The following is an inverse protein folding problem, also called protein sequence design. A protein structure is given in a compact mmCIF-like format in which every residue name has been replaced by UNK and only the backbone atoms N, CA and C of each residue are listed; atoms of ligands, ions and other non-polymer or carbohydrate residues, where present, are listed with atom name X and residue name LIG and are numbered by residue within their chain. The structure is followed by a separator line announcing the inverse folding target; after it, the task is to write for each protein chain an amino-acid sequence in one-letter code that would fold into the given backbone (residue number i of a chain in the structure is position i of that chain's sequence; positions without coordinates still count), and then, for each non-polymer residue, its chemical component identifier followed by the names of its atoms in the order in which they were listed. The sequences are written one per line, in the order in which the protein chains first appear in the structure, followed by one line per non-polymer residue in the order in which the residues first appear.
data_IF_815836731037
#
_entry.id   IF_815836731037
#
_cell.length_a   1.000
_cell.length_b   1.000
_cell.length_c   1.000
_cell.angle_alpha   90.00
_cell.angle_beta   90.00
_cell.angle_gamma   90.00
#
_symmetry.space_group_name_H-M   'P 1'
#
loop_
_entity.id
_entity.type
_entity.pdbx_description
1 polymer ?
#
# COMPACT_ATOMS: atom_id res chain seq x y z
N UNK A 1 -21.94 -27.86 11.53
CA UNK A 1 -21.54 -26.82 11.76
C UNK A 1 -21.30 -25.83 10.79
N UNK A 2 -21.48 -24.87 10.93
CA UNK A 2 -21.66 -23.75 9.76
C UNK A 2 -20.39 -23.17 9.74
N UNK A 3 -19.12 -23.66 9.56
CA UNK A 3 -18.03 -23.09 9.25
C UNK A 3 -17.87 -21.84 8.15
N UNK A 4 -17.70 -20.83 8.36
CA UNK A 4 -17.44 -19.97 7.61
C UNK A 4 -16.59 -19.79 6.90
N UNK A 5 -16.87 -20.37 5.90
CA UNK A 5 -15.51 -20.32 4.39
C UNK A 5 -15.09 -19.28 3.83
N UNK A 6 -14.05 -19.01 3.86
CA UNK A 6 -13.22 -17.76 2.95
C UNK A 6 -14.07 -17.69 1.58
N UNK A 7 -13.88 -15.99 0.92
CA UNK A 7 -14.09 -15.72 -0.14
C UNK A 7 -13.00 -16.60 -1.29
N UNK A 8 -13.36 -17.05 -2.05
CA UNK A 8 -12.38 -17.24 -3.06
C UNK A 8 -11.89 -15.85 -3.99
N UNK A 9 -12.58 -15.06 -3.94
CA UNK A 9 -12.13 -13.56 -4.23
C UNK A 9 -13.37 -12.73 -4.34
N UNK A 10 -12.46 -11.35 -3.69
CA UNK A 10 -13.00 -10.03 -3.28
C UNK A 10 -12.42 -8.97 -4.58
N UNK A 11 -13.61 -8.58 -5.33
CA UNK A 11 -13.50 -7.26 -5.86
C UNK A 11 -14.14 -5.96 -5.02
N UNK A 12 -13.04 -5.00 -4.88
CA UNK A 12 -13.09 -3.81 -4.30
C UNK A 12 -13.16 -2.68 -5.40
N UNK A 13 -14.13 -1.90 -5.80
CA UNK A 13 -14.17 -1.03 -6.65
C UNK A 13 -14.28 0.26 -6.19
N UNK A 14 -13.78 1.34 -6.86
CA UNK A 14 -13.17 2.61 -6.64
C UNK A 14 -12.40 2.52 -5.38
N UNK A 15 -11.14 1.50 -4.80
CA UNK A 15 -10.46 1.65 -3.89
C UNK A 15 -9.57 2.56 -3.40
N UNK A 16 -9.96 4.10 -4.01
CA UNK A 16 -9.54 4.82 -3.14
C UNK A 16 -10.26 5.20 -2.16
N UNK A 17 -11.07 5.08 -1.97
CA UNK A 17 -12.33 4.92 -0.84
C UNK A 17 -12.02 4.06 0.36
N UNK A 18 -11.11 3.26 -0.07
CA UNK A 18 -10.25 1.95 1.06
C UNK A 18 -8.86 2.99 1.60
N UNK A 19 -8.53 3.81 1.04
CA UNK A 19 -6.79 4.05 1.00
C UNK A 19 -7.02 4.74 2.78
N UNK A 20 -7.73 4.95 3.42
CA UNK A 20 -7.55 5.89 5.04
C UNK A 20 -7.74 3.98 5.54
N UNK A 21 -6.71 3.51 6.06
CA UNK A 21 -6.64 2.20 6.79
C UNK A 21 -7.64 2.25 8.21
N UNK A 22 -7.23 3.78 9.23
CA UNK A 22 -8.22 3.63 9.87
C UNK A 22 -9.86 3.44 9.80
N UNK A 23 -10.23 4.26 8.76
CA UNK A 23 -11.65 4.10 8.40
C UNK A 23 -12.33 2.90 8.71
N UNK A 24 -13.29 2.87 9.39
CA UNK A 24 -14.82 1.69 9.21
C UNK A 24 -14.59 0.86 8.18
N UNK A 25 -14.82 1.20 7.05
CA UNK A 25 -14.75 0.45 5.75
C UNK A 25 -13.62 -0.17 5.61
N UNK A 26 -12.86 0.54 5.61
CA UNK A 26 -11.14 -0.02 5.55
C UNK A 26 -10.66 -1.64 6.46
N UNK A 27 -11.31 -1.39 7.48
CA UNK A 27 -11.15 -1.76 8.61
C UNK A 27 -12.22 -2.91 8.54
N UNK A 28 -13.29 -2.78 8.37
CA UNK A 28 -14.23 -4.30 7.94
C UNK A 28 -13.64 -5.20 7.15
N UNK A 29 -13.39 -4.31 5.51
CA UNK A 29 -12.88 -4.98 4.09
C UNK A 29 -11.51 -5.71 5.06
N UNK A 30 -10.90 -5.63 5.84
CA UNK A 30 -9.33 -6.74 6.08
C UNK A 30 -10.06 -7.29 6.55
N UNK A 31 -10.75 -7.64 7.54
CA UNK A 31 -11.87 -9.00 8.15
C UNK A 31 -12.08 -9.96 7.72
N UNK A 32 -12.26 -9.44 5.95
CA UNK A 32 -13.13 -10.17 5.18
C UNK A 32 -12.13 -11.26 4.79
N UNK A 33 -11.80 -12.62 5.49
CA UNK A 33 -11.48 -13.59 4.31
C UNK A 33 -11.16 -14.03 3.52
N UNK A 34 -10.47 -13.81 2.13
CA UNK A 34 -10.48 -14.01 1.05
C UNK A 34 -9.12 -14.78 0.48
N UNK A 35 -9.17 -15.50 -0.76
CA UNK A 35 -8.03 -16.43 -0.94
C UNK A 35 -7.62 -14.92 -2.18
N UNK A 36 -8.13 -14.54 -3.04
CA UNK A 36 -7.96 -12.88 -3.92
C UNK A 36 -8.67 -12.33 -3.88
N UNK A 37 -7.66 -10.83 -3.67
CA UNK A 37 -8.23 -9.42 -3.57
C UNK A 37 -7.76 -8.67 -5.14
N UNK A 38 -8.84 -8.29 -5.83
CA UNK A 38 -8.85 -7.08 -6.69
C UNK A 38 -8.98 -6.21 -6.13
N UNK A 39 -8.33 -4.56 -6.82
CA UNK A 39 -8.81 -3.51 -6.46
C UNK A 39 -8.60 -2.83 -7.60
N UNK A 40 -10.12 -1.84 -8.04
CA UNK A 40 -9.94 -1.35 -8.87
C UNK A 40 -10.31 0.06 -8.46
N UNK A 41 -9.63 1.23 -9.33
CA UNK A 41 -9.85 2.41 -9.32
C UNK A 41 -9.38 3.26 -10.26
N UNK A 42 -10.64 3.88 -11.04
CA UNK A 42 -10.20 5.21 -12.10
C UNK A 42 -9.49 6.46 -11.90
N UNK A 43 -8.81 6.16 -10.57
CA UNK A 43 -8.29 7.53 -10.12
C UNK A 43 -6.23 6.82 -9.86
N UNK A 44 -5.79 7.40 -10.98
CA UNK A 44 -4.42 7.24 -10.61
C UNK A 44 -4.30 7.73 -9.05
N UNK A 45 -3.19 6.34 -8.42
CA UNK A 45 -3.03 6.47 -7.35
C UNK A 45 -2.92 7.23 -6.60
N UNK A 46 -3.34 8.49 -5.78
CA UNK A 46 -2.76 9.66 -5.76
C UNK A 46 -1.54 9.37 -5.13
N UNK A 47 -0.53 10.70 -5.33
CA UNK A 47 1.33 10.44 -5.17
C UNK A 47 1.83 10.27 -3.46
N UNK A 48 1.10 10.15 -2.90
CA UNK A 48 1.58 9.60 -1.23
C UNK A 48 1.77 8.62 -1.49
N UNK A 49 2.67 7.93 -1.08
CA UNK A 49 3.48 5.90 -1.07
C UNK A 49 2.74 5.79 0.44
N UNK A 50 1.77 6.70 0.74
CA UNK A 50 0.97 5.78 2.39
C UNK A 50 0.17 5.38 1.57
N UNK A 51 -0.20 5.66 0.66
CA UNK A 51 -1.83 5.38 -0.75
C UNK A 51 -1.95 3.80 -1.00
N UNK A 52 -0.43 4.08 -1.36
CA UNK A 52 0.16 2.56 -2.18
C UNK A 52 0.33 1.77 -1.02
N UNK A 53 0.69 1.93 -0.16
CA UNK A 53 0.79 1.38 0.71
C UNK A 53 -0.12 0.44 1.59
N UNK A 54 -1.10 1.73 1.53
CA UNK A 54 -2.66 1.27 2.37
C UNK A 54 -3.30 0.37 1.16
N UNK A 55 -3.43 -0.04 -0.18
CA UNK A 55 -3.86 -0.72 -0.97
C UNK A 55 -3.40 -1.65 -0.94
N UNK A 56 -1.82 -1.77 -0.77
CA UNK A 56 -0.88 -2.90 -1.07
C UNK A 56 -1.38 -3.86 0.48
N UNK A 57 -1.21 -2.68 1.39
CA UNK A 57 -2.40 -4.29 2.65
C UNK A 57 -3.05 -4.20 2.35
N UNK A 58 -4.27 -4.29 1.40
CA UNK A 58 -5.47 -4.96 1.38
C UNK A 58 -5.43 -5.92 0.48
N UNK A 59 -5.06 -5.69 -0.61
CA UNK A 59 -4.68 -6.69 -1.33
C UNK A 59 -3.66 -7.98 -1.38
N UNK A 60 -2.51 -7.50 -0.32
CA UNK A 60 -1.75 -8.59 -0.22
C UNK A 60 -1.14 -8.03 1.00
N UNK A 61 -1.66 -8.43 2.18
CA UNK A 61 -1.33 -8.06 3.52
C UNK A 61 -0.14 -8.69 4.36
N UNK A 62 0.55 -7.51 4.99
CA UNK A 62 2.34 -7.96 5.53
C UNK A 62 3.16 -7.81 4.28
N UNK A 63 3.19 -7.96 2.67
CA UNK A 63 3.86 -7.40 2.14
C UNK A 63 5.06 -7.12 1.85
N UNK A 64 4.58 -5.94 2.44
CA UNK A 64 4.90 -4.14 2.62
C UNK A 64 5.36 -4.22 4.35
N UNK A 65 5.19 -5.24 5.30
CA UNK A 65 5.08 -4.80 6.65
C UNK A 65 4.23 -4.12 6.63
N UNK A 66 4.33 -3.71 8.12
CA UNK A 66 3.68 -2.68 8.88
C UNK A 66 3.78 -1.14 8.26
N UNK A 67 2.88 -0.31 8.70
CA UNK A 67 2.72 0.87 8.00
C UNK A 67 4.35 1.94 8.32
N UNK A 68 4.71 1.86 9.92
CA UNK A 68 5.69 2.58 10.30
C UNK A 68 7.02 2.42 9.82
N UNK A 69 7.55 0.57 9.26
CA UNK A 69 8.05 0.61 9.12
C UNK A 69 8.52 0.62 7.28
N UNK A 70 7.26 0.82 6.52
CA UNK A 70 7.06 1.42 5.16
C UNK A 70 7.31 2.27 5.14
N UNK A 71 7.10 3.31 6.53
CA UNK A 71 6.98 4.63 6.21
C UNK A 71 8.73 4.93 6.02
N UNK A 72 9.31 4.29 7.40
CA UNK A 72 10.84 4.81 7.67
C UNK A 72 11.74 3.95 6.48
N UNK A 73 11.16 3.12 6.06
CA UNK A 73 12.30 2.41 4.73
C UNK A 73 12.01 2.58 3.73
N UNK A 74 10.87 3.15 2.93
CA UNK A 74 10.51 3.46 1.92
C UNK A 74 10.41 5.27 1.60
N UNK A 75 8.79 5.59 2.34
CA UNK A 75 8.48 7.00 2.32
C UNK A 75 9.35 7.79 2.57
N UNK A 76 10.14 8.10 4.05
CA UNK A 76 11.14 9.11 4.36
C UNK A 76 11.86 9.42 3.58
N UNK A 77 12.45 7.91 3.18
CA UNK A 77 14.18 8.07 2.30
C UNK A 77 13.42 8.71 0.99
N UNK A 78 12.57 8.51 0.41
CA UNK A 78 12.11 8.53 -1.27
C UNK A 78 11.87 9.97 -1.26
N UNK A 79 11.24 10.82 0.24
CA UNK A 79 10.91 12.10 0.73
C UNK A 79 12.07 12.79 0.25
N UNK A 80 13.01 12.26 0.92
CA UNK A 80 14.57 13.32 1.35
C UNK A 80 15.31 13.43 0.19
N UNK A 81 14.88 12.28 -0.36
CA UNK A 81 15.91 12.57 -1.80
C UNK A 81 14.95 13.22 -2.82
N UNK A 82 13.39 13.77 -2.84
CA UNK A 82 12.93 14.84 -3.56
C UNK A 82 12.92 16.09 -2.99
N UNK A 83 13.47 16.48 -2.05
CA UNK A 83 13.88 17.71 -1.74
C UNK A 83 15.14 18.38 -2.89
N UNK A 84 14.98 19.38 -2.84
CA UNK A 84 15.78 20.68 -3.82
C UNK A 84 17.22 20.80 -3.43
N UNK A 85 17.29 20.74 -1.92
CA UNK A 85 18.88 20.30 -1.44
C UNK A 85 18.91 18.96 -1.38
N UNK A 86 18.60 18.43 -1.63
CA UNK A 86 19.07 16.38 -1.24
C UNK A 86 20.85 16.42 -1.64
N UNK A 87 20.90 15.41 -0.83
CA UNK A 87 22.52 15.30 -0.82
C UNK A 87 22.65 14.25 -2.22
N UNK A 88 23.54 14.09 -2.88
CA UNK A 88 23.34 12.91 -4.15
C UNK A 88 23.38 11.43 -3.41
N UNK A 89 23.84 11.33 -2.62
CA UNK A 89 23.20 10.16 -2.13
C UNK A 89 21.83 9.85 -1.84
N UNK A 90 21.54 10.84 -1.32
CA UNK A 90 19.84 10.66 -0.94
C UNK A 90 19.15 10.82 -2.31
N UNK A 91 19.50 11.28 -3.40
CA UNK A 91 19.19 11.16 -4.51
C UNK A 91 19.32 9.82 -4.62
N UNK A 92 20.24 9.12 -5.17
CA UNK A 92 20.69 7.83 -5.77
C UNK A 92 20.04 6.74 -4.51
N UNK A 93 19.57 7.09 -3.25
CA UNK A 93 18.77 5.72 -2.55
C UNK A 93 17.53 5.92 -2.92
N UNK A 94 17.10 7.37 -3.20
CA UNK A 94 15.71 7.52 -3.30
C UNK A 94 15.39 6.58 -4.87
N UNK A 95 16.26 6.49 -5.58
CA UNK A 95 15.97 6.34 -7.21
C UNK A 95 16.10 4.26 -6.80
N UNK A 96 17.13 3.69 -6.18
CA UNK A 96 16.76 2.48 -5.46
C UNK A 96 15.78 2.26 -5.25
N UNK A 97 15.09 2.63 -4.03
CA UNK A 97 14.14 2.37 -3.10
C UNK A 97 13.11 2.50 -4.51
N UNK A 98 12.91 3.53 -4.85
CA UNK A 98 11.52 3.45 -5.70
C UNK A 98 11.61 2.36 -6.82
N UNK A 99 13.06 2.03 -7.29
CA UNK A 99 13.20 0.85 -8.10
C UNK A 99 12.68 -0.71 -7.45
N UNK A 100 12.92 -0.38 -6.05
CA UNK A 100 12.60 -2.05 -5.62
C UNK A 100 11.23 -2.26 -5.08
N UNK A 101 10.62 -0.72 -4.90
CA UNK A 101 9.17 -0.54 -4.70
C UNK A 101 8.30 -0.88 -5.89
N UNK A 102 8.98 -0.62 -6.90
CA UNK A 102 8.22 -0.85 -8.32
C UNK A 102 7.97 -2.21 -8.57
N UNK A 103 9.56 -3.57 -7.71
CA UNK A 103 9.27 -4.45 -8.31
C UNK A 103 8.61 -5.44 -7.61
N UNK A 104 8.07 -4.84 -6.19
CA UNK A 104 7.44 -5.57 -5.13
C UNK A 104 5.92 -5.65 -5.02
N UNK A 105 5.65 -4.36 -5.64
CA UNK A 105 4.10 -3.86 -6.28
C UNK A 105 3.82 -3.92 -7.86
#
# INVERSE_FOLDING_TARGET
EDVAKPWDIVIADEAQQIKNPSSLAGRALRKVEARSRILLTGTPLQNKLSDLWALMDFAQPALLGNHATFERNFSEPIAKGNKRNATRFAVELKDQLARELRRLT
#
